data_IF_407862825629
#
_entry.id   IF_407862825629
#
_cell.length_a   1.000
_cell.length_b   1.000
_cell.length_c   1.000
_cell.angle_alpha   90.00
_cell.angle_beta   90.00
_cell.angle_gamma   90.00
#
_symmetry.space_group_name_H-M   'P 1'
#
loop_
_entity.id
_entity.type
_entity.pdbx_description
1 polymer ?
#
# COMPACT_ATOMS: atom_id res chain seq x y z
N UNK A 1 -16.18 8.62 -43.70
CA UNK A 1 -16.75 9.44 -42.26
C UNK A 1 -15.81 9.05 -40.80
N UNK A 2 -15.38 9.55 -40.86
CA UNK A 2 -14.82 9.48 -38.97
C UNK A 2 -15.28 10.09 -37.97
N UNK A 3 -14.90 9.07 -37.05
CA UNK A 3 -16.04 9.42 -35.73
C UNK A 3 -14.95 10.16 -34.81
N UNK A 4 -14.59 11.20 -34.30
CA UNK A 4 -13.95 11.19 -33.08
C UNK A 4 -14.37 10.88 -32.02
N UNK A 5 -13.32 10.29 -31.40
CA UNK A 5 -13.40 9.64 -29.68
C UNK A 5 -13.12 11.24 -29.43
N UNK A 6 -13.64 11.59 -28.23
CA UNK A 6 -13.27 12.85 -27.30
C UNK A 6 -13.34 12.23 -25.58
N UNK A 7 -12.17 12.09 -25.39
CA UNK A 7 -12.08 11.30 -24.34
C UNK A 7 -12.12 12.34 -22.79
N UNK A 8 -13.23 12.39 -22.66
CA UNK A 8 -13.46 13.26 -21.62
C UNK A 8 -12.43 12.93 -20.44
N UNK A 9 -11.86 13.79 -19.68
CA UNK A 9 -11.53 13.63 -18.77
C UNK A 9 -12.54 13.97 -17.43
N UNK A 10 -12.71 12.73 -16.96
CA UNK A 10 -13.24 13.18 -16.10
C UNK A 10 -12.40 13.21 -14.35
N UNK A 11 -12.58 14.57 -14.30
CA UNK A 11 -12.18 15.22 -12.70
C UNK A 11 -12.95 14.91 -12.30
N UNK A 12 -13.07 13.97 -11.41
CA UNK A 12 -13.61 13.36 -10.30
C UNK A 12 -13.38 14.49 -9.03
N UNK A 13 -13.96 15.77 -9.19
CA UNK A 13 -13.97 16.49 -7.48
C UNK A 13 -14.30 15.96 -6.98
N UNK A 14 -14.18 15.19 -5.96
CA UNK A 14 -14.72 14.51 -4.97
C UNK A 14 -14.92 15.99 -3.96
N UNK A 15 -16.32 16.11 -3.94
CA UNK A 15 -16.94 16.66 -3.14
C UNK A 15 -17.11 16.03 -1.86
N UNK A 16 -16.16 16.79 -0.71
CA UNK A 16 -15.94 16.22 0.48
C UNK A 16 -17.15 16.81 1.35
N UNK A 17 -18.12 15.87 2.29
CA UNK A 17 -18.83 16.49 3.03
C UNK A 17 -17.73 16.81 4.52
N UNK A 18 -18.51 17.99 5.07
CA UNK A 18 -17.61 18.19 6.59
C UNK A 18 -18.03 17.31 7.70
N UNK A 19 -17.31 16.75 7.67
CA UNK A 19 -17.35 15.94 9.45
C UNK A 19 -15.99 15.37 9.54
N UNK A 20 -15.61 16.02 10.32
CA UNK A 20 -14.68 16.03 11.42
C UNK A 20 -12.97 16.50 10.75
N UNK A 21 -12.34 17.79 10.49
CA UNK A 21 -11.27 18.34 10.04
C UNK A 21 -10.25 17.43 10.20
N UNK A 22 -9.45 16.81 8.85
CA UNK A 22 -8.32 16.54 9.20
C UNK A 22 -7.56 15.48 8.80
N UNK A 23 -8.54 14.42 8.79
CA UNK A 23 -8.17 12.84 8.58
C UNK A 23 -8.67 12.28 7.28
N UNK A 24 -7.73 11.92 6.07
CA UNK A 24 -8.08 11.46 5.11
C UNK A 24 -7.08 10.03 5.08
N UNK A 25 -8.07 9.00 4.11
CA UNK A 25 -7.75 7.51 3.84
C UNK A 25 -7.13 7.75 2.44
N UNK A 26 -6.37 7.35 2.26
CA UNK A 26 -5.06 7.85 0.93
C UNK A 26 -4.58 6.64 0.33
N UNK A 27 -4.81 5.85 -0.49
CA UNK A 27 -4.12 4.95 -1.10
C UNK A 27 -3.21 5.85 -1.58
N UNK A 28 -1.73 4.87 -1.36
CA UNK A 28 -0.36 5.00 -1.63
C UNK A 28 -0.34 4.62 -3.15
N UNK A 29 -1.35 4.09 -3.70
CA UNK A 29 -0.89 3.70 -5.46
C UNK A 29 -1.57 4.44 -5.93
N UNK A 30 -1.31 4.89 -7.52
CA UNK A 30 -2.00 5.96 -7.82
C UNK A 30 -3.75 4.97 -8.23
N UNK A 31 -4.50 5.75 -8.72
CA UNK A 31 -5.83 4.89 -9.23
C UNK A 31 -5.78 3.92 -10.48
N UNK A 32 -5.12 3.78 -11.00
CA UNK A 32 -4.73 3.05 -12.31
C UNK A 32 -3.94 1.63 -11.66
N UNK A 33 -3.28 1.62 -10.27
CA UNK A 33 -2.81 0.77 -9.61
C UNK A 33 -3.57 0.08 -9.07
N UNK A 34 -5.09 0.21 -8.91
CA UNK A 34 -5.95 -0.51 -7.91
C UNK A 34 -6.74 -1.13 -8.17
N UNK A 35 -6.34 -2.98 -8.88
CA UNK A 35 -6.27 -3.80 -9.63
C UNK A 35 -6.74 -5.22 -8.55
N UNK A 36 -7.73 -5.97 -9.58
CA UNK A 36 -7.77 -7.00 -8.91
C UNK A 36 -6.66 -7.94 -8.52
N UNK A 37 -6.04 -8.22 -7.40
CA UNK A 37 -5.27 -9.64 -7.10
C UNK A 37 -4.02 -9.02 -6.40
N UNK A 38 -4.22 -7.43 -6.40
CA UNK A 38 -2.73 -6.74 -5.87
C UNK A 38 -3.27 -6.39 -4.62
N UNK A 39 -2.01 -6.44 -3.65
CA UNK A 39 -2.05 -6.07 -2.01
C UNK A 39 -1.83 -4.49 -2.50
N UNK A 40 -2.90 -3.58 -2.08
CA UNK A 40 -3.16 -2.30 -2.45
C UNK A 40 -2.75 -1.26 -0.29
N UNK A 41 -1.44 -0.59 -0.55
CA UNK A 41 -1.24 -0.21 0.67
C UNK A 41 -2.23 1.05 0.50
N UNK A 42 -2.95 1.64 2.18
CA UNK A 42 -4.03 2.74 2.31
C UNK A 42 -3.29 3.59 3.62
N UNK A 43 -2.66 4.73 3.64
CA UNK A 43 -2.47 5.82 4.73
C UNK A 43 -3.46 6.22 5.43
N UNK A 44 -4.17 6.45 6.25
CA UNK A 44 -4.38 7.33 7.06
C UNK A 44 -3.99 8.64 7.45
N UNK A 45 -4.01 9.67 6.54
CA UNK A 45 -3.26 11.04 7.10
C UNK A 45 -4.43 11.76 8.43
N UNK A 46 -3.29 11.86 8.96
CA UNK A 46 -3.70 12.91 10.27
C UNK A 46 -2.66 14.22 10.88
N UNK A 47 -3.07 14.26 12.33
CA UNK A 47 -2.21 14.64 13.31
C UNK A 47 -1.45 13.53 13.63
N UNK A 48 -0.10 13.86 13.84
CA UNK A 48 0.93 12.86 14.48
C UNK A 48 0.36 12.40 15.78
N UNK A 49 0.50 11.28 16.06
CA UNK A 49 0.38 10.37 16.92
C UNK A 49 -0.66 9.09 16.71
N UNK A 50 -1.43 9.48 15.42
CA UNK A 50 -2.43 8.65 14.84
C UNK A 50 -1.92 7.05 14.65
N UNK A 51 -2.75 5.65 15.49
CA UNK A 51 -2.77 4.32 14.95
C UNK A 51 -3.68 4.21 14.75
N UNK A 52 -4.07 2.90 13.17
CA UNK A 52 -5.07 2.11 13.21
C UNK A 52 -4.60 0.80 13.90
N UNK A 53 -5.98 0.43 14.83
CA UNK A 53 -6.26 -0.82 15.63
C UNK A 53 -6.89 -1.55 15.15
N UNK A 54 -7.78 -1.17 14.08
CA UNK A 54 -8.65 -2.01 13.55
C UNK A 54 -9.17 -1.87 12.09
N UNK A 55 -9.71 -3.09 11.18
CA UNK A 55 -10.47 -2.88 10.20
C UNK A 55 -11.60 -3.67 10.12
N UNK A 56 -12.94 -2.47 9.72
CA UNK A 56 -13.55 -3.83 9.21
C UNK A 56 -14.42 -3.40 7.75
N UNK A 57 -14.29 -4.47 6.56
CA UNK A 57 -14.68 -4.35 5.32
C UNK A 57 -16.53 -4.32 5.60
N UNK A 58 -16.87 -3.02 4.60
CA UNK A 58 -18.55 -3.55 4.65
C UNK A 58 -19.12 -5.16 3.97
N UNK A 59 -20.13 -5.26 4.21
CA UNK A 59 -20.49 -6.52 3.17
C UNK A 59 -20.74 -6.58 1.93
N UNK A 60 -20.78 -5.35 1.36
CA UNK A 60 -20.42 -5.09 -0.28
C UNK A 60 -19.57 -5.40 -0.73
N UNK A 61 -18.18 -5.57 0.37
CA UNK A 61 -16.41 -5.63 0.22
C UNK A 61 -16.48 -7.33 -0.32
N UNK A 62 -17.23 -8.48 -0.92
CA UNK A 62 -16.76 -9.49 -1.01
C UNK A 62 -15.95 -9.51 -1.52
N UNK A 63 -14.78 -10.47 -1.03
CA UNK A 63 -13.81 -11.03 -1.91
C UNK A 63 -12.68 -9.93 -1.73
N UNK A 64 -12.95 -9.03 -1.02
CA UNK A 64 -11.72 -8.42 -0.48
C UNK A 64 -11.60 -8.50 1.20
N UNK A 65 -9.59 -8.54 1.39
CA UNK A 65 -8.95 -8.50 2.72
C UNK A 65 -8.75 -7.73 3.12
N UNK A 66 -8.44 -7.25 4.59
CA UNK A 66 -7.73 -6.17 4.95
C UNK A 66 -6.64 -6.42 5.87
N UNK A 67 -5.74 -6.04 6.29
CA UNK A 67 -4.82 -6.40 7.43
C UNK A 67 -4.28 -4.73 7.69
N UNK A 68 -3.96 -4.59 8.89
CA UNK A 68 -2.97 -3.45 9.47
C UNK A 68 -1.72 -3.57 8.96
N UNK A 69 -0.64 -2.72 8.75
CA UNK A 69 0.56 -2.50 9.16
C UNK A 69 1.37 -3.01 10.15
N UNK A 70 2.19 -4.01 10.62
CA UNK A 70 2.94 -4.29 11.47
C UNK A 70 3.78 -3.39 11.94
N UNK A 71 4.08 -2.21 10.89
CA UNK A 71 5.76 -1.64 11.10
C UNK A 71 5.23 -0.02 11.46
N UNK A 72 4.17 -0.02 10.22
CA UNK A 72 3.22 1.93 10.23
C UNK A 72 1.68 1.62 10.33
N UNK A 73 1.90 1.95 11.86
CA UNK A 73 0.57 2.25 12.48
C UNK A 73 -0.21 2.60 12.14
N UNK A 74 -0.30 3.66 11.06
CA UNK A 74 -0.99 4.42 10.33
C UNK A 74 -1.27 4.15 8.80
N UNK A 75 -1.03 2.36 8.51
CA UNK A 75 -0.91 2.09 7.21
C UNK A 75 -2.26 0.83 7.68
N UNK A 76 -2.35 0.36 6.81
CA UNK A 76 -3.39 -0.74 6.04
C UNK A 76 -3.30 -1.03 5.01
N UNK A 77 -3.41 -2.42 4.66
CA UNK A 77 -3.45 -3.08 2.78
C UNK A 77 -4.73 -3.75 3.24
N UNK A 78 -5.07 -3.44 2.16
CA UNK A 78 -6.37 -4.36 1.22
C UNK A 78 -5.89 -5.44 -0.03
N UNK A 79 -7.06 -6.17 -0.10
CA UNK A 79 -6.55 -6.94 -1.15
C UNK A 79 -7.62 -7.65 -2.30
N UNK A 80 -7.97 -7.33 -3.01
CA UNK A 80 -9.66 -8.01 -3.75
C UNK A 80 -9.07 -8.76 -4.63
N UNK A 81 -9.78 -10.03 -4.39
CA UNK A 81 -9.99 -11.24 -5.57
C UNK A 81 -10.67 -10.59 -7.05
N UNK A 82 -11.44 -9.92 -7.06
CA UNK A 82 -12.13 -9.85 -8.32
C UNK A 82 -12.34 -8.11 -8.53
N UNK A 83 -12.43 -7.71 -9.54
CA UNK A 83 -12.45 -6.56 -9.75
C UNK A 83 -14.20 -6.10 -8.93
N UNK A 84 -14.25 -4.66 -8.43
CA UNK A 84 -15.26 -4.46 -8.18
C UNK A 84 -15.31 -3.24 -7.18
N UNK A 85 -15.44 -2.75 -5.73
CA UNK A 85 -15.68 -2.21 -4.67
C UNK A 85 -15.50 -2.31 -4.05
N UNK A 86 -14.91 -1.68 -2.61
CA UNK A 86 -14.82 -1.85 -1.44
C UNK A 86 -14.68 -0.94 -0.79
N UNK A 87 -15.34 -0.68 0.57
CA UNK A 87 -15.82 0.44 1.88
C UNK A 87 -15.62 -0.35 3.45
N UNK A 88 -15.27 0.88 4.48
CA UNK A 88 -15.20 0.17 5.38
C UNK A 88 -15.10 1.34 6.76
N UNK A 89 -14.75 0.41 7.72
CA UNK A 89 -14.84 1.15 9.06
C UNK A 89 -13.70 0.97 9.40
N UNK A 90 -12.86 1.93 10.49
CA UNK A 90 -11.46 1.53 10.67
C UNK A 90 -11.88 2.23 12.21
N UNK A 91 -10.84 1.46 13.30
CA UNK A 91 -10.93 2.11 14.67
C UNK A 91 -9.38 2.75 14.36
N UNK A 92 -9.33 3.81 14.46
CA UNK A 92 -8.12 4.89 14.87
C UNK A 92 -8.06 5.54 16.13
N UNK A 93 -6.63 5.38 16.89
CA UNK A 93 -6.68 5.54 18.07
C UNK A 93 -5.69 6.87 17.74
N UNK A 94 -5.74 8.10 18.39
CA UNK A 94 -5.54 9.26 18.45
C UNK A 94 -5.53 9.63 19.62
N UNK A 95 -4.10 10.40 20.43
CA UNK A 95 -4.00 11.07 21.63
C UNK A 95 -4.73 10.15 22.76
N UNK A 96 -4.73 8.43 22.31
CA UNK A 96 -5.02 7.88 23.24
C UNK A 96 -7.00 7.69 23.25
N UNK A 97 -7.46 8.27 22.16
CA UNK A 97 -9.00 8.49 22.23
C UNK A 97 -8.88 7.27 21.01
N UNK A 98 -10.27 6.77 20.85
CA UNK A 98 -10.61 5.64 19.99
C UNK A 98 -11.46 6.21 19.43
N UNK A 99 -11.55 6.55 17.93
CA UNK A 99 -12.36 7.17 16.61
C UNK A 99 -12.71 6.10 16.01
N UNK A 100 -14.11 5.51 15.64
CA UNK A 100 -15.05 5.10 13.73
C UNK A 100 -14.58 6.03 13.29
N UNK A 101 -14.01 5.45 11.86
CA UNK A 101 -13.97 5.99 10.91
C UNK A 101 -14.19 5.00 9.64
N UNK A 102 -15.45 6.13 8.89
CA UNK A 102 -15.93 5.35 7.55
C UNK A 102 -14.53 5.83 6.61
N UNK A 103 -14.28 5.09 5.73
CA UNK A 103 -13.25 5.58 4.66
C UNK A 103 -13.96 5.75 2.85
N UNK A 104 -14.03 6.33 2.10
CA UNK A 104 -14.92 6.31 0.95
C UNK A 104 -14.75 4.56 -0.12
N UNK A 105 -16.20 4.94 -0.33
CA UNK A 105 -15.72 3.25 -1.50
C UNK A 105 -14.65 3.86 -2.53
N UNK A 106 -13.67 2.64 -2.89
CA UNK A 106 -12.68 2.52 -3.75
C UNK A 106 -13.02 1.97 -4.78
N UNK A 107 -12.62 1.82 -5.63
CA UNK A 107 -12.91 0.79 -7.10
C UNK A 107 -11.62 0.46 -7.35
N UNK A 108 -11.89 -1.15 -7.68
CA UNK A 108 -10.77 -2.23 -8.20
C UNK A 108 -11.18 -2.33 -9.37
N UNK A 109 -10.25 -1.81 -10.25
CA UNK A 109 -10.15 -2.14 -11.84
C UNK A 109 -9.47 -3.80 -12.08
N UNK A 110 -9.76 -4.02 -13.51
CA UNK A 110 -9.32 -5.03 -14.43
C UNK A 110 -7.83 -4.64 -14.55
N UNK A 111 -6.56 -5.62 -13.82
CA UNK A 111 -5.50 -5.49 -13.76
C UNK A 111 -4.92 -5.45 -15.29
N UNK A 112 -4.62 -4.44 -15.77
CA UNK A 112 -3.31 -4.24 -17.39
C UNK A 112 -2.41 -5.37 -16.93
N UNK A 113 -2.50 -6.70 -16.78
CA UNK A 113 -1.03 -7.22 -17.20
C UNK A 113 0.03 -7.27 -15.90
N UNK A 114 0.04 -6.81 -14.86
CA UNK A 114 0.44 -7.49 -13.73
C UNK A 114 0.06 -8.81 -13.56
N UNK A 115 0.51 -10.13 -13.85
CA UNK A 115 -0.02 -11.46 -13.73
C UNK A 115 0.06 -11.27 -12.02
N UNK A 116 -1.56 -12.07 -11.17
CA UNK A 116 -1.06 -12.50 -10.10
C UNK A 116 0.03 -13.52 -9.81
N UNK A 117 0.39 -12.79 -8.66
CA UNK A 117 1.52 -13.36 -8.44
C UNK A 117 0.94 -14.75 -7.95
N UNK A 118 1.43 -16.29 -8.42
CA UNK A 118 0.79 -17.11 -8.65
C UNK A 118 0.90 -17.70 -7.03
N UNK A 119 -0.23 -19.07 -7.76
CA UNK A 119 -0.83 -19.35 -5.99
C UNK A 119 0.86 -20.38 -5.55
N UNK A 120 0.16 -20.82 -3.98
CA UNK A 120 1.44 -21.44 -3.66
C UNK A 120 2.08 -22.40 -3.86
N UNK A 121 3.35 -21.79 -4.55
CA UNK A 121 4.92 -22.58 -4.47
C UNK A 121 5.08 -23.12 -3.30
N UNK A 122 4.93 -24.11 -2.54
CA UNK A 122 5.92 -25.02 -1.51
C UNK A 122 6.96 -24.53 -1.05
N UNK A 123 7.37 -23.80 -0.39
CA UNK A 123 8.53 -23.37 0.10
C UNK A 123 9.08 -22.27 0.44
N UNK A 124 8.82 -21.04 -0.76
CA UNK A 124 9.27 -19.83 -0.70
C UNK A 124 7.84 -18.63 -0.65
N UNK A 125 7.01 -18.98 -0.73
CA UNK A 125 5.76 -18.07 -1.01
C UNK A 125 5.70 -17.26 0.47
N UNK A 126 6.26 -17.10 1.35
CA UNK A 126 5.50 -16.17 2.62
C UNK A 126 7.11 -15.02 2.07
N UNK A 127 7.99 -15.25 2.15
CA UNK A 127 9.17 -14.43 1.41
C UNK A 127 8.49 -13.23 -0.06
N UNK A 128 8.43 -14.31 -0.72
CA UNK A 128 7.67 -13.26 -1.89
C UNK A 128 6.62 -11.91 -1.49
N UNK A 129 5.66 -13.16 -0.74
CA UNK A 129 4.25 -12.09 -0.50
C UNK A 129 4.78 -11.32 0.60
N UNK A 130 5.51 -11.54 1.67
CA UNK A 130 5.72 -10.30 2.55
C UNK A 130 6.87 -9.16 2.08
N UNK A 131 8.02 -9.87 1.15
CA UNK A 131 8.60 -8.53 0.27
C UNK A 131 8.04 -7.93 -0.25
N UNK A 132 6.35 -8.40 -1.04
CA UNK A 132 5.88 -7.30 -1.92
C UNK A 132 4.62 -6.76 -0.72
N UNK A 133 4.13 -6.52 0.37
CA UNK A 133 4.36 -6.33 1.68
C UNK A 133 4.89 -4.78 1.60
N UNK A 134 6.18 -5.39 1.80
CA UNK A 134 7.29 -4.30 2.74
C UNK A 134 7.68 -3.10 1.56
N UNK A 135 7.72 -4.10 -0.18
CA UNK A 135 7.74 -3.01 -0.89
C UNK A 135 6.92 -2.00 -1.08
N UNK A 136 5.60 -2.44 -0.74
CA UNK A 136 4.23 -1.46 -0.90
C UNK A 136 4.30 -0.56 0.21
N UNK A 137 4.95 -1.21 1.46
CA UNK A 137 4.83 0.02 3.04
C UNK A 137 5.49 1.11 2.99
N UNK A 138 6.61 1.01 2.29
CA UNK A 138 8.11 1.62 2.15
C UNK A 138 8.61 1.94 0.89
N UNK A 139 8.16 1.29 -0.09
CA UNK A 139 8.72 1.88 -1.02
C UNK A 139 8.41 2.28 -2.21
N UNK A 140 6.66 1.97 -2.43
CA UNK A 140 5.56 2.31 -3.42
C UNK A 140 5.50 3.98 -3.49
N UNK A 141 5.31 4.82 -2.23
CA UNK A 141 5.10 5.79 -2.18
C UNK A 141 5.98 6.74 -3.69
N UNK A 142 7.10 6.43 -3.80
CA UNK A 142 8.15 6.71 -4.53
C UNK A 142 8.46 5.81 -5.81
N UNK A 143 8.14 4.61 -5.85
CA UNK A 143 8.19 3.83 -6.68
C UNK A 143 7.17 2.86 -6.91
N UNK A 144 6.23 3.52 -7.82
CA UNK A 144 4.64 3.25 -7.99
C UNK A 144 4.67 1.79 -8.92
N UNK A 145 5.65 1.64 -9.36
CA UNK A 145 6.07 0.28 -10.73
C UNK A 145 7.16 -0.23 -9.98
N UNK A 146 7.14 -1.50 -9.30
CA UNK A 146 8.20 -2.60 -8.68
C UNK A 146 9.13 -3.01 -10.13
N UNK A 147 8.00 -3.27 -11.27
CA UNK A 147 9.02 -3.69 -12.01
C UNK A 147 9.70 -3.18 -12.84
N UNK A 148 10.30 -1.61 -12.50
CA UNK A 148 11.05 -1.02 -12.90
C UNK A 148 12.22 -0.88 -11.63
N UNK A 149 12.13 -1.66 -10.60
CA UNK A 149 13.37 -2.02 -9.59
C UNK A 149 13.12 -3.76 -9.98
N UNK A 150 13.28 -4.10 -10.86
CA UNK A 150 13.45 -5.83 -11.16
C UNK A 150 14.72 -6.20 -10.78
N UNK A 151 14.81 -7.29 -9.70
CA UNK A 151 16.15 -7.99 -9.61
C UNK A 151 16.99 -7.27 -8.80
N UNK A 152 16.77 -5.83 -8.34
CA UNK A 152 17.36 -5.52 -7.01
C UNK A 152 18.20 -6.22 -5.71
N UNK A 153 18.93 -6.31 -5.54
CA UNK A 153 19.58 -7.34 -4.50
C UNK A 153 19.75 -6.51 -3.18
N UNK A 154 19.10 -7.06 -2.00
CA UNK A 154 19.33 -6.87 -0.91
C UNK A 154 20.20 -5.59 -0.50
N UNK A 155 21.60 -6.08 -1.23
CA UNK A 155 22.76 -4.90 -0.77
C UNK A 155 22.72 -3.82 -1.65
N UNK A 156 21.92 -4.11 -2.92
CA UNK A 156 21.91 -2.26 -3.73
C UNK A 156 20.49 -1.68 -2.88
N UNK A 157 19.22 -1.82 -2.17
CA UNK A 157 18.54 -1.95 -1.49
C UNK A 157 19.01 -1.25 -0.52
N UNK A 158 19.98 -1.84 0.26
CA UNK A 158 20.57 -1.31 1.99
C UNK A 158 21.50 0.28 1.11
N UNK A 159 22.42 -0.76 0.19
CA UNK A 159 23.57 0.64 -0.09
C UNK A 159 22.37 1.82 -0.11
N UNK A 160 21.29 1.63 -0.77
CA UNK A 160 20.72 3.16 -1.67
C UNK A 160 19.88 3.78 -0.44
N UNK A 161 19.26 3.13 0.87
CA UNK A 161 18.33 3.51 1.91
C UNK A 161 20.00 3.81 2.89
N UNK A 162 20.90 3.54 2.30
CA UNK A 162 22.14 4.29 3.25
C UNK A 162 23.13 5.45 2.59
N UNK A 163 22.66 5.81 1.44
CA UNK A 163 23.22 6.89 0.57
C UNK A 163 22.60 8.41 0.75
N UNK A 164 23.07 8.98 1.26
CA UNK A 164 22.82 10.56 1.43
C UNK A 164 21.99 11.02 -0.01
N UNK A 165 21.14 10.93 0.03
CA UNK A 165 19.88 11.60 -0.71
C UNK A 165 18.61 11.48 -0.25
N UNK A 166 17.96 12.06 -1.49
CA UNK A 166 16.50 12.38 -1.22
C UNK A 166 15.44 10.82 -0.38
N UNK A 167 16.35 9.54 -0.78
CA UNK A 167 15.44 8.27 -0.22
C UNK A 167 15.99 8.48 1.39
N UNK A 168 17.04 9.14 1.97
CA UNK A 168 17.51 8.98 2.98
C UNK A 168 17.02 9.90 4.00
N UNK A 169 15.76 10.78 3.14
CA UNK A 169 15.27 11.98 3.97
C UNK A 169 13.72 11.62 3.97
N UNK A 170 13.42 10.53 3.83
CA UNK A 170 12.45 9.83 3.54
C UNK A 170 12.01 9.76 5.16
N UNK A 171 11.09 10.10 5.71
CA UNK A 171 9.94 9.85 7.31
C UNK A 171 9.64 8.45 6.90
N UNK A 172 9.33 7.92 6.19
CA UNK A 172 9.15 6.68 6.12
C UNK A 172 10.28 5.29 6.44
N UNK A 173 10.68 5.62 5.50
CA UNK A 173 12.11 5.16 5.03
C UNK A 173 13.06 5.19 6.22
N UNK A 174 13.21 6.45 7.21
CA UNK A 174 13.82 6.48 8.09
C UNK A 174 13.06 6.00 9.58
N UNK A 175 12.33 5.81 9.20
CA UNK A 175 10.98 5.36 10.08
C UNK A 175 11.35 3.44 10.18
N UNK A 176 11.75 3.27 9.26
CA UNK A 176 12.06 1.69 8.67
C UNK A 176 13.50 1.50 9.40
N UNK A 177 14.82 2.21 9.09
CA UNK A 177 15.84 2.13 9.50
C UNK A 177 16.07 2.11 11.21
N UNK A 178 15.36 3.12 11.69
CA UNK A 178 15.33 3.74 13.04
C UNK A 178 14.64 2.71 13.95
N UNK A 179 13.56 1.98 13.61
CA UNK A 179 12.81 1.07 14.29
C UNK A 179 12.79 -0.37 14.03
N UNK A 180 13.69 -0.74 13.41
CA UNK A 180 14.06 -2.36 13.50
C UNK A 180 15.80 -2.23 13.73
N UNK A 181 16.37 -3.11 14.21
CA UNK A 181 17.67 -3.83 14.57
C UNK A 181 17.96 -3.41 12.52
N UNK A 182 19.46 -4.07 12.86
CA UNK A 182 20.28 -4.10 11.30
C UNK A 182 20.19 -5.30 10.81
N UNK A 183 19.69 -6.44 12.04
CA UNK A 183 19.50 -8.08 10.96
C UNK A 183 18.20 -8.01 10.82
N UNK A 184 17.11 -7.08 11.73
CA UNK A 184 15.78 -7.30 10.84
C UNK A 184 15.44 -6.33 9.54
N UNK A 185 16.50 -5.13 9.51
CA UNK A 185 16.69 -4.74 8.04
C UNK A 185 16.79 -5.29 7.19
N UNK A 186 18.03 -6.24 7.41
CA UNK A 186 18.51 -6.94 6.46
C UNK A 186 17.55 -8.33 5.81
N UNK A 187 16.66 -8.77 6.62
CA UNK A 187 15.70 -9.96 6.76
C UNK A 187 14.67 -9.09 5.70
N UNK A 188 14.20 -7.80 5.88
CA UNK A 188 12.86 -7.05 5.51
C UNK A 188 13.62 -6.94 3.68
N UNK A 189 14.80 -6.28 3.51
CA UNK A 189 15.60 -6.08 2.72
C UNK A 189 15.54 -7.43 1.62
N UNK A 190 16.00 -8.58 2.31
CA UNK A 190 16.28 -9.78 1.33
C UNK A 190 14.80 -10.25 0.95
N UNK A 191 13.72 -10.11 1.89
CA UNK A 191 12.31 -10.54 1.36
C UNK A 191 12.00 -9.33 -0.03
N UNK A 192 11.89 -8.39 -0.06
CA UNK A 192 11.67 -7.27 -1.20
C UNK A 192 12.72 -7.63 -2.18
N UNK A 193 13.69 -8.38 -1.86
CA UNK A 193 14.63 -8.24 -2.78
C UNK A 193 14.63 -10.02 -3.77
N UNK A 194 13.95 -10.71 -2.88
CA UNK A 194 13.73 -11.91 -3.56
C UNK A 194 11.86 -11.62 -3.76
N UNK A 195 11.32 -10.21 -3.58
CA UNK A 195 9.72 -10.14 -4.53
C UNK A 195 10.29 -9.38 -6.13
N UNK A 196 11.15 -8.58 -6.05
CA UNK A 196 11.89 -8.23 -7.23
C UNK A 196 12.22 -8.84 -7.67
N UNK A 197 13.21 -10.17 -7.35
CA UNK A 197 13.55 -10.94 -8.49
C UNK A 197 12.58 -11.72 -9.09
N UNK A 198 11.23 -11.84 -8.09
CA UNK A 198 10.36 -12.80 -8.89
C UNK A 198 9.35 -11.70 -9.83
N UNK A 199 9.23 -10.50 -10.01
CA UNK A 199 9.00 -10.21 -11.28
C UNK A 199 9.41 -9.78 -12.29
#
# INVERSE_FOLDING_TARGET
MKIPFTFAAFISLLNFSPGALGQTVVSLFPEEGQVAGVTIPFEVQGEDGLSVEAITLDQNSAGCVAALDKFRKSIFHVRCAHVGQFSGTLIVVQNGNALSRSFPTVEIGEGGGIEPIGGPTPGGVNDIQEGSQYFASYCIRCHSNPASKKGKSAAQLNSALSSNGTMASDSGLQSLRNDLSAAELDSVLQKISKYLGSL
#
